data_IF_561592187800
#
_entry.id   IF_561592187800
#
_cell.length_a   1.000
_cell.length_b   1.000
_cell.length_c   1.000
_cell.angle_alpha   90.00
_cell.angle_beta   90.00
_cell.angle_gamma   90.00
#
_symmetry.space_group_name_H-M   'P 1'
#
loop_
_entity.id
_entity.type
_entity.pdbx_description
1 polymer ?
#
# COMPACT_ATOMS: atom_id res chain seq x y z
N UNK A 1 -21.03 4.43 -19.74
CA UNK A 1 -20.48 3.10 -20.18
C UNK A 1 -20.28 3.09 -21.87
N UNK A 2 -19.09 3.04 -22.13
CA UNK A 2 -18.46 3.50 -23.48
C UNK A 2 -19.75 2.63 -24.78
N UNK A 3 -19.95 3.16 -25.80
CA UNK A 3 -20.71 2.47 -26.93
C UNK A 3 -20.14 2.38 -28.04
N UNK A 4 -20.32 1.76 -28.28
CA UNK A 4 -19.89 0.90 -29.69
C UNK A 4 -20.97 0.88 -31.17
N UNK A 5 -20.11 1.55 -32.25
CA UNK A 5 -21.05 1.66 -33.37
C UNK A 5 -21.26 0.38 -33.88
N UNK A 6 -22.18 0.50 -35.36
CA UNK A 6 -22.16 -1.08 -35.73
C UNK A 6 -21.40 -1.45 -36.82
N UNK A 7 -19.69 -1.07 -36.90
CA UNK A 7 -18.59 -1.64 -37.12
C UNK A 7 -17.42 -2.02 -36.26
N UNK A 8 -18.21 -2.01 -34.87
CA UNK A 8 -17.05 -2.35 -33.37
C UNK A 8 -16.02 -1.41 -33.10
N UNK A 9 -16.37 -0.43 -33.40
CA UNK A 9 -15.46 1.06 -33.22
C UNK A 9 -16.15 1.75 -31.86
N UNK A 10 -15.55 2.61 -31.16
CA UNK A 10 -15.97 2.83 -30.12
C UNK A 10 -16.19 4.37 -30.33
N UNK A 11 -17.76 4.41 -29.90
CA UNK A 11 -18.30 5.59 -29.94
C UNK A 11 -17.73 6.77 -29.42
N UNK A 12 -16.63 7.64 -30.04
CA UNK A 12 -16.22 9.02 -29.65
C UNK A 12 -16.29 9.77 -28.57
N UNK A 13 -18.03 10.35 -28.67
CA UNK A 13 -18.64 10.86 -28.04
C UNK A 13 -19.00 10.36 -26.51
N UNK A 14 -18.84 9.22 -26.00
CA UNK A 14 -19.23 8.33 -25.16
C UNK A 14 -18.28 7.67 -24.31
N UNK A 15 -16.92 8.10 -25.13
CA UNK A 15 -15.26 7.70 -24.56
C UNK A 15 -14.90 9.20 -23.37
N UNK A 16 -14.72 8.80 -22.13
CA UNK A 16 -14.42 9.63 -21.54
C UNK A 16 -12.76 8.90 -21.31
N UNK A 17 -11.61 10.10 -21.62
CA UNK A 17 -10.39 9.55 -21.52
C UNK A 17 -10.13 9.84 -20.23
N UNK A 18 -9.46 9.17 -19.40
CA UNK A 18 -8.52 8.53 -18.38
C UNK A 18 -6.79 9.05 -17.92
N UNK A 19 -6.72 9.78 -17.31
CA UNK A 19 -4.76 10.10 -17.49
C UNK A 19 -4.62 9.51 -15.58
N UNK A 20 -4.13 8.46 -16.09
CA UNK A 20 -3.39 7.90 -14.29
C UNK A 20 -2.45 8.31 -13.94
N UNK A 21 -2.28 8.50 -12.50
CA UNK A 21 -0.76 8.72 -12.66
C UNK A 21 -0.26 8.27 -10.91
N UNK A 22 0.47 7.36 -10.69
CA UNK A 22 0.97 7.15 -9.52
C UNK A 22 2.51 7.34 -9.01
N UNK A 23 2.93 7.07 -7.51
CA UNK A 23 3.86 7.47 -7.21
C UNK A 23 4.47 6.72 -5.75
N UNK A 24 5.78 6.20 -6.19
CA UNK A 24 6.42 5.19 -4.89
C UNK A 24 7.96 5.55 -4.75
N UNK A 25 7.95 6.71 -3.68
CA UNK A 25 9.54 7.80 -3.45
C UNK A 25 10.12 7.98 -4.79
N UNK A 26 10.63 7.42 -5.59
CA UNK A 26 11.62 8.35 -6.28
C UNK A 26 11.35 7.86 -7.86
N UNK A 27 10.18 6.49 -8.21
CA UNK A 27 9.37 5.86 -8.74
C UNK A 27 8.41 7.17 -9.14
N UNK A 28 8.06 6.67 -10.47
CA UNK A 28 6.63 7.07 -10.62
C UNK A 28 5.65 6.65 -12.13
N UNK A 29 4.82 6.90 -12.59
CA UNK A 29 4.33 6.10 -13.75
C UNK A 29 3.04 7.40 -14.40
N UNK A 30 3.33 7.64 -15.80
CA UNK A 30 1.74 8.35 -16.10
C UNK A 30 1.20 7.19 -16.91
N UNK A 31 0.04 6.60 -17.36
CA UNK A 31 -0.89 5.92 -18.05
C UNK A 31 -2.07 6.98 -18.51
N UNK A 32 -1.84 7.08 -19.91
CA UNK A 32 -3.07 7.20 -20.58
C UNK A 32 -4.67 6.59 -21.17
N UNK A 33 -5.57 6.14 -20.73
CA UNK A 33 -6.14 5.50 -20.89
C UNK A 33 -7.53 6.28 -21.91
N UNK A 34 -7.60 5.55 -23.26
CA UNK A 34 -8.68 5.80 -24.03
C UNK A 34 -9.72 4.45 -24.16
N UNK A 35 -10.22 4.22 -23.49
CA UNK A 35 -11.45 3.34 -23.37
C UNK A 35 -11.75 2.76 -25.05
N UNK A 36 -11.57 1.85 -25.07
CA UNK A 36 -12.10 0.43 -26.12
C UNK A 36 -10.95 0.29 -27.19
N UNK A 37 -9.70 1.70 -27.14
CA UNK A 37 -8.58 1.99 -27.91
C UNK A 37 -7.41 2.19 -27.84
N UNK A 38 -7.08 2.15 -26.43
CA UNK A 38 -5.93 2.39 -25.12
C UNK A 38 -6.10 1.03 -24.47
N UNK A 39 -4.69 0.49 -23.59
CA UNK A 39 -4.88 -0.56 -22.77
C UNK A 39 -5.40 -0.11 -21.37
N UNK A 40 -6.34 -0.51 -21.10
CA UNK A 40 -7.01 0.12 -20.14
C UNK A 40 -5.91 -0.45 -18.63
N UNK A 41 -6.66 0.06 -17.40
CA UNK A 41 -5.92 -0.41 -16.22
C UNK A 41 -5.53 -1.77 -15.77
N UNK A 42 -6.98 -2.68 -16.47
CA UNK A 42 -7.17 -4.09 -16.06
C UNK A 42 -5.87 -4.51 -17.21
N UNK A 43 -5.18 -4.17 -18.22
CA UNK A 43 -4.24 -4.44 -19.05
C UNK A 43 -3.08 -4.35 -18.44
N UNK A 44 -2.83 -3.60 -17.27
CA UNK A 44 -1.62 -3.48 -16.89
C UNK A 44 -1.55 -3.67 -15.43
N UNK A 45 -2.16 -4.55 -14.74
CA UNK A 45 -2.39 -4.55 -13.46
C UNK A 45 -1.20 -5.73 -12.87
N UNK A 46 -0.77 -6.69 -14.16
CA UNK A 46 0.70 -7.58 -13.91
C UNK A 46 1.64 -6.13 -13.81
N UNK A 47 2.00 -4.98 -13.84
CA UNK A 47 2.78 -4.17 -13.93
C UNK A 47 2.83 -3.57 -12.41
N UNK A 48 1.85 -3.69 -11.60
CA UNK A 48 1.50 -3.25 -10.02
C UNK A 48 2.90 -4.51 -9.62
N UNK A 49 3.41 -3.99 -8.80
CA UNK A 49 4.68 -4.91 -7.73
C UNK A 49 3.40 -5.50 -6.93
N UNK A 50 3.85 -6.83 -6.13
CA UNK A 50 2.85 -7.33 -5.92
C UNK A 50 2.80 -7.37 -4.13
N UNK A 51 1.74 -7.17 -3.78
CA UNK A 51 1.32 -6.46 -2.13
C UNK A 51 2.06 -7.25 -1.49
N UNK A 52 3.12 -7.10 -0.59
CA UNK A 52 3.76 -7.84 0.58
C UNK A 52 3.10 -8.54 1.43
N UNK A 53 2.47 -9.73 1.51
CA UNK A 53 1.80 -10.09 2.70
C UNK A 53 2.87 -11.28 3.15
N UNK A 54 2.80 -11.45 4.21
CA UNK A 54 3.59 -12.59 5.07
C UNK A 54 2.50 -13.85 5.18
N UNK A 55 3.40 -14.85 5.22
CA UNK A 55 1.98 -16.39 5.31
C UNK A 55 1.82 -15.91 6.62
N UNK A 56 0.78 -16.66 7.64
CA UNK A 56 0.59 -16.57 8.75
C UNK A 56 1.42 -17.53 9.53
N UNK A 57 1.55 -18.82 9.03
CA UNK A 57 2.37 -20.04 9.43
C UNK A 57 3.75 -19.26 10.26
N UNK A 58 4.33 -18.11 9.25
CA UNK A 58 5.58 -17.25 9.45
C UNK A 58 5.60 -16.33 10.36
N UNK A 59 4.67 -15.81 10.50
CA UNK A 59 4.22 -14.42 11.10
C UNK A 59 3.96 -15.10 12.74
N UNK A 60 3.26 -16.66 12.84
CA UNK A 60 2.53 -16.86 14.36
C UNK A 60 3.54 -17.71 14.67
N UNK A 61 4.69 -18.16 13.90
CA UNK A 61 5.68 -19.33 14.40
C UNK A 61 6.60 -19.05 14.22
N UNK A 62 7.12 -18.75 12.93
CA UNK A 62 8.68 -19.04 12.76
C UNK A 62 9.13 -17.43 12.18
N UNK A 63 8.85 -16.35 13.00
CA UNK A 63 9.32 -15.08 12.52
C UNK A 63 10.99 -14.90 12.25
N UNK A 64 11.23 -14.42 10.98
CA UNK A 64 12.81 -13.96 10.75
C UNK A 64 13.09 -12.65 10.33
N UNK A 65 11.92 -11.77 10.36
CA UNK A 65 12.25 -10.62 9.95
C UNK A 65 11.63 -9.35 10.94
N UNK A 66 11.94 -8.36 11.31
CA UNK A 66 11.03 -6.96 12.68
C UNK A 66 10.14 -7.15 12.22
N UNK A 67 9.70 -6.97 11.36
CA UNK A 67 8.13 -6.78 10.23
C UNK A 67 7.12 -7.82 10.83
N UNK A 68 7.86 -9.34 10.79
CA UNK A 68 7.32 -10.36 11.24
C UNK A 68 6.59 -10.25 12.91
N UNK A 69 7.77 -9.74 13.49
CA UNK A 69 7.13 -9.98 14.81
C UNK A 69 5.92 -8.21 14.85
N UNK A 70 6.10 -7.27 14.59
CA UNK A 70 5.37 -6.53 14.24
C UNK A 70 3.78 -6.57 13.96
N UNK A 71 3.92 -7.44 12.44
CA UNK A 71 2.42 -8.22 12.31
C UNK A 71 2.22 -9.28 13.42
N UNK A 72 2.69 -10.13 14.21
CA UNK A 72 1.94 -10.61 15.09
C UNK A 72 1.63 -9.96 16.33
N UNK A 73 1.93 -9.04 16.14
CA UNK A 73 1.13 -7.81 17.53
C UNK A 73 0.05 -7.47 17.20
N UNK A 74 -0.01 -7.08 15.52
CA UNK A 74 -1.20 -5.73 14.81
C UNK A 74 -1.99 -7.17 14.80
N UNK A 75 -2.16 -8.63 14.07
CA UNK A 75 -2.95 -9.11 13.66
C UNK A 75 -3.35 -9.95 14.35
N UNK A 76 -2.45 -10.81 15.89
CA UNK A 76 -2.90 -12.20 16.74
C UNK A 76 -3.35 -11.36 18.17
N UNK A 77 -2.13 -10.45 18.69
CA UNK A 77 -2.09 -10.06 19.73
C UNK A 77 -2.95 -9.09 20.37
N UNK A 78 -3.00 -8.01 19.51
CA UNK A 78 -3.85 -6.50 19.63
C UNK A 78 -5.37 -7.52 20.35
N UNK A 79 -5.79 -8.11 19.09
CA UNK A 79 -7.78 -9.38 19.59
C UNK A 79 -7.14 -9.79 20.51
N UNK A 80 -6.50 -10.27 21.24
CA UNK A 80 -6.48 -11.45 21.76
C UNK A 80 -5.98 -10.96 23.44
N UNK A 81 -5.44 -9.66 23.52
CA UNK A 81 -5.07 -8.75 24.96
C UNK A 81 -6.25 -7.86 24.94
N UNK A 82 -6.80 -6.99 23.82
CA UNK A 82 -7.83 -5.82 23.95
C UNK A 82 -7.01 -4.43 25.00
N UNK A 83 -6.17 -4.54 24.66
CA UNK A 83 -4.75 -3.52 25.53
C UNK A 83 -5.82 -1.81 25.92
N UNK A 84 -6.68 -2.05 25.23
CA UNK A 84 -7.02 -0.50 24.93
C UNK A 84 -8.66 -1.42 24.72
N UNK A 85 -9.45 -1.88 24.93
CA UNK A 85 -10.37 -2.58 25.16
C UNK A 85 -10.85 -2.51 23.67
N UNK A 86 -12.21 -3.01 23.74
CA UNK A 86 -12.46 -3.40 22.21
C UNK A 86 -12.55 -2.19 20.96
N UNK A 87 -11.45 -1.78 20.87
CA UNK A 87 -10.79 -0.65 19.97
C UNK A 87 -9.94 -1.30 18.83
N UNK A 88 -9.89 -0.73 17.64
CA UNK A 88 -9.00 -0.99 16.33
C UNK A 88 -7.87 -0.07 16.87
N UNK A 89 -6.98 -0.79 16.22
CA UNK A 89 -5.48 -0.17 16.11
C UNK A 89 -5.75 1.20 14.98
N UNK A 90 -5.83 1.95 15.83
CA UNK A 90 -5.48 3.44 15.40
C UNK A 90 -3.70 3.55 15.53
N UNK A 91 -3.45 4.02 14.19
CA UNK A 91 -1.72 3.78 13.79
C UNK A 91 -1.26 5.43 13.96
N UNK A 92 -2.14 6.53 14.47
CA UNK A 92 -1.95 8.14 15.01
C UNK A 92 -1.71 7.81 15.83
N UNK A 93 -2.73 6.72 16.66
CA UNK A 93 -2.43 7.35 17.93
C UNK A 93 -1.39 7.01 19.01
N UNK A 94 -0.27 8.20 19.35
CA UNK A 94 0.93 7.53 20.19
C UNK A 94 1.29 6.04 21.10
N UNK A 95 0.08 6.23 21.77
CA UNK A 95 -0.42 5.04 22.62
C UNK A 95 -0.11 3.38 22.13
N UNK A 96 -1.21 3.16 20.89
CA UNK A 96 -1.31 2.24 20.28
C UNK A 96 0.26 1.85 19.43
N UNK A 97 0.70 3.34 19.03
CA UNK A 97 2.18 2.56 18.36
C UNK A 97 3.42 2.16 19.34
N UNK A 98 3.27 2.65 20.78
CA UNK A 98 3.98 2.26 21.80
C UNK A 98 3.75 1.20 22.15
N UNK A 99 2.42 0.77 22.28
CA UNK A 99 1.99 -0.53 22.87
C UNK A 99 2.71 -1.75 21.80
N UNK A 100 2.10 -1.47 20.71
CA UNK A 100 2.36 -2.25 19.76
C UNK A 100 4.02 -2.42 19.87
N UNK A 101 4.87 -1.48 19.62
CA UNK A 101 6.25 -1.34 19.72
C UNK A 101 6.86 -2.08 20.85
N UNK A 102 6.34 -2.18 22.36
CA UNK A 102 6.58 -2.85 23.52
C UNK A 102 6.45 -4.46 23.22
N UNK A 103 5.36 -4.73 22.89
CA UNK A 103 4.78 -6.08 22.46
C UNK A 103 6.18 -6.73 21.17
N UNK A 104 6.43 -6.02 20.42
CA UNK A 104 7.12 -6.34 19.17
C UNK A 104 7.88 -6.62 19.68
N UNK A 105 8.78 -5.57 20.29
CA UNK A 105 10.68 -5.83 20.96
C UNK A 105 10.66 -7.18 21.89
N UNK A 106 9.61 -7.19 22.90
CA UNK A 106 9.53 -8.97 23.36
C UNK A 106 9.76 -9.60 22.62
N UNK A 107 8.33 -9.92 21.98
CA UNK A 107 8.67 -11.25 20.64
C UNK A 107 10.22 -11.20 20.11
N UNK A 108 10.11 -9.72 19.88
CA UNK A 108 11.61 -10.38 18.59
C UNK A 108 13.03 -10.36 19.68
N UNK A 109 12.90 -10.52 20.99
CA UNK A 109 14.12 -10.89 21.77
C UNK A 109 14.17 -12.05 22.29
N UNK A 110 12.61 -12.90 22.37
CA UNK A 110 12.33 -14.30 22.26
C UNK A 110 12.87 -15.08 20.87
N UNK A 111 13.14 -14.64 19.70
CA UNK A 111 13.39 -15.41 18.99
C UNK A 111 14.98 -14.65 18.13
N UNK A 112 15.34 -14.18 19.31
CA UNK A 112 17.05 -13.08 18.61
C UNK A 112 16.66 -12.27 17.48
N UNK A 113 15.95 -11.75 17.50
CA UNK A 113 15.40 -10.55 16.27
C UNK A 113 15.61 -9.25 16.62
N UNK A 114 16.49 -8.47 16.07
CA UNK A 114 16.82 -7.20 16.66
C UNK A 114 15.99 -6.13 15.56
N UNK A 115 16.39 -4.98 15.58
CA UNK A 115 16.06 -3.62 14.91
C UNK A 115 14.22 -3.20 14.86
N UNK A 116 13.98 -3.29 15.85
CA UNK A 116 12.56 -2.75 15.67
C UNK A 116 12.70 -1.34 16.21
N UNK A 117 12.27 -0.28 15.93
CA UNK A 117 11.89 1.21 15.78
C UNK A 117 10.79 1.32 16.29
N UNK A 118 10.62 2.38 16.79
CA UNK A 118 8.84 3.47 16.36
C UNK A 118 8.88 3.30 15.09
N UNK A 119 9.68 4.13 14.42
CA UNK A 119 10.00 4.06 13.00
C UNK A 119 9.28 3.23 12.01
N UNK A 120 9.69 1.83 11.95
CA UNK A 120 9.66 0.69 11.29
C UNK A 120 7.99 -0.01 11.95
N UNK A 121 7.54 0.50 13.19
CA UNK A 121 6.13 -0.16 13.68
C UNK A 121 5.23 1.01 13.41
N UNK A 122 5.52 2.31 13.17
CA UNK A 122 4.58 2.98 11.67
C UNK A 122 4.81 2.75 10.66
N UNK A 123 5.79 2.21 10.44
CA UNK A 123 5.62 1.75 9.14
C UNK A 123 5.11 0.88 8.47
N UNK A 124 5.17 -0.14 9.11
CA UNK A 124 4.31 -1.33 9.04
C UNK A 124 2.82 -1.29 9.15
N UNK A 125 2.53 -0.78 10.36
CA UNK A 125 1.15 -0.38 11.22
C UNK A 125 0.20 0.46 9.82
N UNK A 126 0.87 1.23 9.52
CA UNK A 126 0.48 2.00 8.56
C UNK A 126 0.36 1.66 7.18
N UNK A 127 1.31 0.67 6.60
CA UNK A 127 1.30 0.28 5.14
C UNK A 127 2.27 1.69 4.86
N UNK A 128 2.92 2.63 5.10
CA UNK A 128 3.36 3.95 4.70
C UNK A 128 4.13 3.03 3.39
N UNK A 129 4.06 4.08 2.45
CA UNK A 129 4.46 4.05 1.37
C UNK A 129 5.04 5.46 1.06
N UNK A 130 6.68 5.26 1.02
CA UNK A 130 7.27 6.70 0.96
C UNK A 130 7.28 7.62 -0.34
N UNK A 131 6.93 9.41 -0.30
CA UNK A 131 6.79 10.08 -0.79
C UNK A 131 7.65 10.84 -0.54
N UNK A 132 7.77 12.29 -2.06
CA UNK A 132 8.55 13.08 -1.98
C UNK A 132 7.93 14.32 -2.87
N UNK A 133 8.25 15.27 -2.60
CA UNK A 133 7.41 16.59 -3.46
C UNK A 133 7.95 16.72 -4.93
N UNK A 134 9.51 16.03 -5.00
CA UNK A 134 9.58 16.12 -6.70
C UNK A 134 9.40 14.89 -7.47
N UNK A 135 9.06 13.66 -6.81
CA UNK A 135 8.50 12.71 -7.56
C UNK A 135 6.64 12.81 -8.16
N UNK A 136 5.88 13.63 -7.13
CA UNK A 136 4.98 14.00 -7.20
C UNK A 136 4.56 15.01 -8.40
N UNK A 137 5.67 16.24 -8.11
CA UNK A 137 5.92 17.19 -9.42
C UNK A 137 5.55 16.52 -10.67
N UNK A 138 6.83 15.76 -10.76
CA UNK A 138 7.28 15.43 -12.52
C UNK A 138 6.39 14.67 -12.90
N UNK A 139 5.60 13.69 -12.13
CA UNK A 139 4.58 12.88 -12.18
C UNK A 139 3.11 13.45 -12.59
N UNK A 140 2.74 14.80 -11.76
CA UNK A 140 1.82 15.86 -11.95
C UNK A 140 1.45 16.60 -13.12
N UNK A 141 2.85 16.85 -13.88
CA UNK A 141 3.03 18.00 -14.73
C UNK A 141 2.84 16.84 -16.24
N UNK A 142 3.36 15.86 -15.89
CA UNK A 142 3.36 14.84 -17.02
C UNK A 142 1.60 14.71 -17.40
N UNK A 143 1.34 14.35 -16.24
CA UNK A 143 0.01 13.99 -16.41
C UNK A 143 -1.02 15.44 -16.94
N UNK A 144 -0.81 16.57 -16.55
CA UNK A 144 -1.26 18.09 -16.81
C UNK A 144 -1.26 17.80 -17.91
N UNK A 145 0.18 17.94 -18.82
CA UNK A 145 0.04 17.84 -19.78
C UNK A 145 -0.29 17.11 -20.91
N UNK A 146 -0.39 15.88 -20.70
CA UNK A 146 -1.76 15.10 -21.68
C UNK A 146 -3.08 15.19 -21.36
N UNK A 147 -3.87 16.29 -20.31
CA UNK A 147 -5.09 16.86 -20.41
C UNK A 147 -5.06 18.23 -20.80
N UNK A 148 -3.64 19.13 -21.36
CA UNK A 148 -3.96 20.02 -22.09
C UNK A 148 -4.40 20.02 -23.60
#
# INVERSE_FOLDING_TARGET
>A
MVTYNEDGTPDPNTVIPLVDGGTEGFKGHVLVVVYGLTGCLECTLDLYPPQVNFPLCTIAHTPRLPEHCIEYVRLLLWSKENPFGDVAIDGDSPEHIQWIHDQSVKRAQAFGISGITLRLVQGVVKRIIPAVASTNAVVAAACATEVS
#
